data_IF_430086156742
#
_entry.id   IF_430086156742
#
_cell.length_a   1.000
_cell.length_b   1.000
_cell.length_c   1.000
_cell.angle_alpha   90.00
_cell.angle_beta   90.00
_cell.angle_gamma   90.00
#
_symmetry.space_group_name_H-M   'P 1'
#
loop_
_entity.id
_entity.type
_entity.pdbx_description
1 polymer ?
#
# COMPACT_ATOMS: atom_id res chain seq x y z
N UNK A 1 -3.81 6.28 -14.81
CA UNK A 1 -2.93 6.22 -14.04
C UNK A 1 -2.92 4.52 -13.29
N UNK A 2 -2.41 3.60 -13.50
CA UNK A 2 -2.63 2.52 -12.39
C UNK A 2 -1.73 2.83 -10.79
N UNK A 3 -2.82 2.51 -9.89
CA UNK A 3 -2.46 2.47 -8.46
C UNK A 3 -2.21 0.95 -8.31
N UNK A 4 -0.96 1.16 -8.03
CA UNK A 4 -0.39 -0.19 -7.16
C UNK A 4 -0.32 -0.91 -6.51
N UNK A 5 -1.36 0.13 -5.54
CA UNK A 5 -1.34 -0.58 -4.14
C UNK A 5 -2.74 0.20 -3.16
N UNK A 6 -3.63 -0.91 -3.70
CA UNK A 6 -5.15 -0.46 -3.28
C UNK A 6 -5.98 -1.21 -2.15
N UNK A 7 -6.84 -0.89 -1.65
CA UNK A 7 -7.55 -2.09 -0.44
C UNK A 7 -9.17 -2.28 -1.16
N UNK A 8 -10.02 -2.78 -0.65
CA UNK A 8 -11.63 -3.08 -1.51
C UNK A 8 -12.02 -1.78 -0.99
N UNK A 9 -13.44 -0.75 -1.69
CA UNK A 9 -13.90 0.01 -1.37
C UNK A 9 -15.43 -0.48 -0.80
N UNK A 10 -16.31 0.59 -0.56
CA UNK A 10 -17.65 0.37 0.19
C UNK A 10 -18.70 -0.09 -1.50
N UNK A 11 -19.26 -1.18 -1.70
CA UNK A 11 -20.02 -1.19 -2.62
C UNK A 11 -21.46 -1.00 -2.60
N UNK A 12 -21.45 -0.62 -1.71
CA UNK A 12 -22.60 0.43 -0.71
C UNK A 12 -22.74 1.66 -0.59
N UNK A 13 -23.93 2.36 -0.47
CA UNK A 13 -24.13 3.54 -0.04
C UNK A 13 -23.46 3.87 1.60
N UNK A 14 -22.47 4.59 2.19
CA UNK A 14 -22.32 4.66 3.60
C UNK A 14 -21.65 6.12 3.83
N UNK A 15 -22.10 6.57 5.01
CA UNK A 15 -21.87 7.75 5.65
C UNK A 15 -20.33 8.20 5.24
N UNK A 16 -19.91 9.41 4.87
CA UNK A 16 -18.61 10.06 4.53
C UNK A 16 -18.21 9.93 6.42
N UNK A 17 -17.14 8.86 6.32
CA UNK A 17 -16.38 8.43 7.84
C UNK A 17 -14.79 9.14 7.84
N UNK A 18 -14.99 10.61 8.07
CA UNK A 18 -13.79 11.06 7.85
C UNK A 18 -12.67 10.45 8.98
N UNK A 19 -13.26 9.43 9.92
CA UNK A 19 -12.08 8.57 11.12
C UNK A 19 -11.18 7.62 9.63
N UNK A 20 -11.40 7.86 9.06
CA UNK A 20 -10.63 6.92 7.60
C UNK A 20 -9.61 7.63 7.86
N UNK A 21 -9.39 9.14 7.72
CA UNK A 21 -7.93 9.70 7.59
C UNK A 21 -7.67 10.07 9.29
N UNK A 22 -7.75 8.71 9.92
CA UNK A 22 -7.35 8.64 11.70
C UNK A 22 -6.39 7.89 11.55
N UNK A 23 -5.25 7.70 11.42
CA UNK A 23 -3.96 6.88 11.80
C UNK A 23 -4.20 6.43 13.45
N UNK A 24 -4.90 6.95 14.40
CA UNK A 24 -5.63 6.03 15.51
C UNK A 24 -6.95 5.39 15.50
N UNK A 25 -6.77 4.02 15.04
CA UNK A 25 -7.34 2.93 15.16
C UNK A 25 -8.04 2.15 15.87
N UNK A 26 -7.47 2.43 17.56
CA UNK A 26 -8.15 1.89 18.54
C UNK A 26 -9.89 2.04 18.55
N UNK A 27 -10.29 0.80 18.89
CA UNK A 27 -11.96 1.01 19.00
C UNK A 27 -12.39 1.07 20.12
N UNK A 28 -11.32 1.74 21.29
CA UNK A 28 -12.04 1.61 22.87
C UNK A 28 -12.73 3.03 22.95
N UNK A 29 -13.54 3.11 23.17
CA UNK A 29 -14.67 4.76 23.42
C UNK A 29 -13.89 5.84 23.54
N UNK A 30 -13.16 5.86 24.51
CA UNK A 30 -12.30 7.14 24.54
C UNK A 30 -11.91 7.61 23.65
N UNK A 31 -10.99 6.34 22.80
CA UNK A 31 -10.11 6.94 21.35
C UNK A 31 -10.99 7.36 20.49
N UNK A 32 -11.83 6.69 19.93
CA UNK A 32 -13.20 6.95 19.30
C UNK A 32 -13.56 8.32 19.71
N UNK A 33 -13.68 8.68 20.64
CA UNK A 33 -14.52 10.23 20.81
C UNK A 33 -13.13 11.55 20.68
N UNK A 34 -12.48 10.57 20.76
CA UNK A 34 -10.90 11.88 20.99
C UNK A 34 -10.28 11.93 19.01
N UNK A 35 -10.53 10.45 18.65
CA UNK A 35 -10.69 10.62 16.83
C UNK A 35 -11.59 11.84 16.34
N UNK A 36 -13.01 11.71 17.16
CA UNK A 36 -14.02 12.90 16.55
C UNK A 36 -13.66 13.98 16.72
N UNK A 37 -13.36 14.27 17.98
CA UNK A 37 -12.80 15.57 18.31
C UNK A 37 -12.00 16.30 17.42
N UNK A 38 -10.77 15.11 17.09
CA UNK A 38 -9.65 15.97 16.04
C UNK A 38 -9.64 15.85 15.02
N UNK A 39 -10.59 15.41 14.60
CA UNK A 39 -11.10 15.35 13.07
C UNK A 39 -11.14 16.63 12.69
N UNK A 40 -11.89 17.83 12.58
CA UNK A 40 -11.80 19.35 12.35
C UNK A 40 -10.75 19.74 12.03
N UNK A 41 -10.02 19.68 12.92
CA UNK A 41 -8.44 20.05 12.67
C UNK A 41 -7.41 19.02 12.27
N UNK A 42 -7.48 18.04 11.00
CA UNK A 42 -6.59 17.62 10.65
C UNK A 42 -6.63 18.03 9.32
N UNK A 43 -5.20 18.49 8.93
CA UNK A 43 -5.53 19.41 7.28
C UNK A 43 -5.66 18.22 6.36
N UNK A 44 -5.93 17.62 6.94
CA UNK A 44 -6.19 16.05 5.66
C UNK A 44 -7.00 16.17 5.24
N UNK A 45 -8.21 16.00 6.23
CA UNK A 45 -9.49 15.86 6.28
C UNK A 45 -10.16 17.82 5.44
N UNK A 46 -9.54 18.70 5.94
CA UNK A 46 -10.00 19.99 5.55
C UNK A 46 -9.67 19.75 4.18
N UNK A 47 -8.91 19.34 3.15
CA UNK A 47 -7.98 19.48 1.86
C UNK A 47 -9.20 18.64 1.16
N UNK A 48 -9.76 17.26 1.76
CA UNK A 48 -10.44 16.44 1.20
C UNK A 48 -11.95 16.94 1.16
N UNK A 49 -12.26 17.89 1.94
CA UNK A 49 -13.51 18.70 2.10
C UNK A 49 -13.14 19.61 1.40
N UNK A 50 -12.96 20.57 1.29
CA UNK A 50 -12.66 21.84 0.25
C UNK A 50 -12.42 20.88 -0.99
N UNK A 51 -11.69 20.03 -1.21
CA UNK A 51 -12.13 19.28 -3.11
C UNK A 51 -13.19 18.93 -3.58
N UNK A 52 -13.89 18.30 -2.27
CA UNK A 52 -14.78 17.58 -2.62
C UNK A 52 -15.74 18.73 -2.72
N UNK A 53 -16.21 19.60 -2.08
CA UNK A 53 -16.99 20.44 -2.31
C UNK A 53 -16.82 21.32 -3.53
N UNK A 54 -15.47 21.55 -3.83
CA UNK A 54 -15.37 21.45 -5.09
C UNK A 54 -16.05 21.13 -6.31
N UNK A 55 -15.61 19.63 -6.28
CA UNK A 55 -16.31 18.85 -6.81
C UNK A 55 -17.50 18.37 -7.10
N UNK A 56 -18.34 18.80 -5.82
CA UNK A 56 -19.78 18.84 -6.03
C UNK A 56 -20.16 19.88 -6.42
N UNK A 57 -19.49 20.92 -6.44
CA UNK A 57 -19.94 22.30 -6.96
C UNK A 57 -21.13 23.00 -5.73
N UNK A 58 -20.85 22.63 -4.47
CA UNK A 58 -21.17 22.68 -3.29
C UNK A 58 -20.20 23.66 -2.37
N UNK A 59 -20.33 24.75 -1.26
CA UNK A 59 -19.86 25.07 -0.08
C UNK A 59 -18.93 23.75 0.59
N UNK A 60 -18.08 24.41 1.58
CA UNK A 60 -17.54 23.17 1.88
C UNK A 60 -18.26 22.58 3.40
N UNK A 61 -18.72 23.61 4.03
CA UNK A 61 -20.52 23.11 4.88
C UNK A 61 -21.25 22.47 4.42
N UNK A 62 -21.24 22.29 2.78
CA UNK A 62 -22.70 21.67 2.91
C UNK A 62 -22.04 20.20 1.94
N UNK A 63 -20.62 20.05 1.98
CA UNK A 63 -20.05 18.89 2.16
C UNK A 63 -20.88 17.33 1.77
N UNK A 64 -21.33 16.76 3.60
CA UNK A 64 -21.55 15.78 3.02
C UNK A 64 -22.90 15.79 2.57
N UNK A 65 -23.90 16.89 2.66
CA UNK A 65 -25.29 16.72 2.15
C UNK A 65 -24.89 16.93 0.89
N UNK A 66 -24.35 17.37 -0.15
CA UNK A 66 -24.24 17.37 -1.30
C UNK A 66 -23.64 15.91 -1.78
N UNK A 67 -23.02 15.31 -0.62
CA UNK A 67 -22.26 13.66 -1.15
C UNK A 67 -23.60 12.57 -0.71
N UNK A 68 -24.25 13.14 0.39
CA UNK A 68 -25.45 12.49 0.41
C UNK A 68 -26.10 12.24 -0.74
N UNK A 69 -26.57 13.10 -1.80
CA UNK A 69 -27.10 13.67 -2.86
C UNK A 69 -26.60 12.89 -3.96
N UNK A 70 -25.56 13.32 -4.16
CA UNK A 70 -24.78 12.38 -5.33
C UNK A 70 -24.41 10.71 -5.14
N UNK A 71 -24.81 10.58 -3.77
CA UNK A 71 -24.39 8.53 -3.65
C UNK A 71 -26.40 8.24 -3.62
N UNK A 72 -26.97 9.14 -4.09
CA UNK A 72 -28.05 8.23 -4.47
C UNK A 72 -28.02 7.00 -5.73
N UNK A 73 -27.13 7.84 -6.51
CA UNK A 73 -27.25 6.84 -7.71
C UNK A 73 -25.60 6.27 -7.06
N UNK A 74 -25.29 5.37 -6.10
CA UNK A 74 -24.11 5.34 -5.89
C UNK A 74 -22.93 4.34 -6.89
N UNK A 75 -23.29 4.11 -7.94
CA UNK A 75 -22.49 3.45 -8.77
C UNK A 75 -21.99 4.39 -9.80
N UNK A 76 -22.78 5.26 -10.31
CA UNK A 76 -22.39 6.12 -10.84
C UNK A 76 -21.46 7.60 -10.05
N UNK A 77 -21.51 8.02 -8.80
CA UNK A 77 -21.11 8.62 -7.99
C UNK A 77 -19.79 7.88 -7.91
N UNK A 78 -19.43 6.55 -7.64
CA UNK A 78 -17.99 6.30 -7.42
C UNK A 78 -17.45 6.37 -9.11
N UNK A 79 -18.16 5.91 -9.96
CA UNK A 79 -17.46 5.62 -11.24
C UNK A 79 -16.82 6.60 -11.59
N UNK A 80 -17.97 8.04 -11.31
CA UNK A 80 -17.51 9.29 -11.32
C UNK A 80 -16.22 9.73 -10.81
N UNK A 81 -15.79 9.54 -9.75
CA UNK A 81 -14.43 9.73 -8.89
C UNK A 81 -13.55 9.28 -9.36
N UNK A 82 -13.72 7.63 -9.94
CA UNK A 82 -12.51 7.25 -10.50
C UNK A 82 -11.94 7.42 -12.09
N UNK A 83 -12.94 8.31 -12.50
CA UNK A 83 -12.81 8.79 -13.62
C UNK A 83 -12.00 10.01 -13.81
N UNK A 84 -12.63 11.21 -12.83
CA UNK A 84 -11.77 12.22 -12.55
C UNK A 84 -10.99 12.18 -12.25
N UNK A 85 -9.82 10.94 -11.08
CA UNK A 85 -9.15 10.83 -10.42
C UNK A 85 -7.86 9.94 -12.05
N UNK A 86 -8.66 9.44 -12.59
CA UNK A 86 -8.07 9.29 -14.03
C UNK A 86 -7.37 7.58 -13.78
N UNK A 87 -7.91 6.95 -12.53
CA UNK A 87 -7.37 6.14 -12.49
C UNK A 87 -8.11 4.76 -13.58
N UNK A 88 -7.41 3.73 -13.92
CA UNK A 88 -7.88 2.79 -15.34
C UNK A 88 -7.84 1.49 -14.46
N UNK A 89 -6.86 1.24 -13.32
CA UNK A 89 -5.82 -0.19 -13.16
C UNK A 89 -5.86 -0.03 -11.52
N UNK A 90 -6.28 -0.62 -11.19
CA UNK A 90 -6.09 -0.87 -9.52
C UNK A 90 -5.13 -2.54 -9.11
N UNK A 91 -4.27 -2.48 -8.80
CA UNK A 91 -3.68 -3.21 -8.09
C UNK A 91 -4.20 -3.66 -6.68
N UNK A 92 -5.54 -4.69 -6.46
CA UNK A 92 -5.91 -4.52 -5.01
C UNK A 92 -5.16 -5.53 -3.96
N UNK A 93 -5.28 -5.36 -2.94
CA UNK A 93 -5.28 -6.45 -2.04
C UNK A 93 -6.59 -6.99 -1.17
N UNK A 94 -7.38 -7.71 -1.64
CA UNK A 94 -8.48 -8.06 -1.24
C UNK A 94 -8.70 -8.70 0.03
N UNK A 95 -7.68 -8.73 0.72
CA UNK A 95 -8.04 -9.72 2.11
C UNK A 95 -8.21 -9.33 2.89
N UNK A 96 -9.26 -7.66 3.17
CA UNK A 96 -10.20 -7.47 3.76
C UNK A 96 -10.69 -6.11 3.16
N UNK A 97 -12.57 -6.12 3.84
CA UNK A 97 -12.91 -7.33 4.22
C UNK A 97 -12.63 -8.31 3.74
N UNK A 98 -13.19 -9.63 4.67
CA UNK A 98 -13.71 -10.80 4.47
C UNK A 98 -14.77 -11.52 3.54
N UNK A 99 -14.31 -11.79 2.28
CA UNK A 99 -15.28 -12.61 1.21
C UNK A 99 -14.92 -11.16 0.05
N UNK A 100 -13.99 -9.74 0.11
CA UNK A 100 -13.55 -9.61 -0.90
C UNK A 100 -13.29 -10.00 -1.89
N UNK A 101 -11.96 -10.83 -2.19
CA UNK A 101 -11.56 -11.44 -3.44
C UNK A 101 -12.69 -12.22 -4.01
N UNK A 102 -13.34 -12.99 -3.59
CA UNK A 102 -14.93 -13.30 -4.26
C UNK A 102 -15.49 -12.18 -5.08
N UNK A 103 -15.17 -11.05 -4.91
CA UNK A 103 -16.31 -9.51 -5.38
C UNK A 103 -15.29 -8.63 -6.41
N UNK A 104 -14.44 -9.27 -7.02
CA UNK A 104 -13.43 -8.43 -7.88
C UNK A 104 -14.12 -7.68 -9.30
N UNK A 105 -15.50 -9.00 -9.83
CA UNK A 105 -15.47 -8.21 -10.85
C UNK A 105 -16.55 -7.04 -10.32
N UNK A 106 -17.60 -6.86 -9.17
CA UNK A 106 -18.30 -6.27 -8.91
C UNK A 106 -17.51 -4.50 -8.07
N UNK A 107 -16.58 -4.79 -7.65
CA UNK A 107 -15.09 -3.72 -7.80
C UNK A 107 -15.15 -2.92 -9.12
N UNK A 108 -14.79 -3.76 -10.22
CA UNK A 108 -14.42 -3.68 -11.35
C UNK A 108 -15.25 -3.26 -11.84
N UNK A 109 -16.65 -3.53 -11.89
CA UNK A 109 -17.89 -2.34 -12.73
C UNK A 109 -18.20 -1.56 -11.84
N UNK A 110 -18.09 -1.44 -10.47
CA UNK A 110 -18.80 -0.12 -9.92
C UNK A 110 -17.32 1.13 -10.02
N UNK A 111 -16.26 0.59 -10.62
CA UNK A 111 -15.30 1.92 -10.48
C UNK A 111 -14.93 2.21 -11.83
N UNK A 112 -15.37 1.05 -12.70
CA UNK A 112 -14.70 1.25 -14.21
C UNK A 112 -13.34 0.88 -14.60
N UNK A 113 -12.51 0.48 -13.28
CA UNK A 113 -11.10 0.21 -13.56
C UNK A 113 -11.12 -1.40 -13.68
N UNK A 114 -9.63 -1.24 -14.39
CA UNK A 114 -9.62 -3.11 -14.28
C UNK A 114 -9.11 -3.39 -12.97
N UNK A 115 -9.44 -4.80 -12.53
CA UNK A 115 -8.68 -4.93 -11.05
C UNK A 115 -7.72 -6.51 -11.15
N UNK A 116 -6.31 -6.24 -10.59
CA UNK A 116 -6.08 -7.08 -10.54
C UNK A 116 -5.14 -7.72 -8.71
N UNK A 117 -5.56 -8.69 -8.44
CA UNK A 117 -5.58 -8.73 -6.76
C UNK A 117 -3.89 -9.30 -6.56
N UNK A 118 -3.83 -8.59 -5.39
CA UNK A 118 -2.92 -9.25 -4.70
C UNK A 118 -2.76 -10.60 -3.97
N UNK A 119 -2.00 -11.39 -3.62
CA UNK A 119 -2.35 -12.01 -2.39
C UNK A 119 -1.22 -11.24 -1.15
N UNK A 120 -1.90 -11.17 -0.26
CA UNK A 120 -1.71 -11.02 1.27
C UNK A 120 -1.15 -12.21 2.17
N UNK A 121 0.05 -12.96 2.55
CA UNK A 121 0.88 -14.03 2.95
C UNK A 121 0.06 -14.11 4.73
N UNK A 122 0.47 -12.96 5.31
CA UNK A 122 0.28 -12.81 6.72
C UNK A 122 -0.93 -13.49 7.71
N UNK A 123 -2.54 -12.97 6.81
CA UNK A 123 -3.33 -13.81 7.20
C UNK A 123 -3.53 -15.24 7.72
N UNK A 124 -2.82 -16.01 6.34
CA UNK A 124 -2.28 -17.52 6.34
C UNK A 124 -1.67 -18.06 7.31
N UNK A 125 -0.59 -17.03 7.62
CA UNK A 125 0.69 -17.88 8.73
C UNK A 125 -0.70 -17.58 10.26
N UNK A 126 -1.42 -16.39 10.54
CA UNK A 126 -2.25 -15.88 11.37
C UNK A 126 -2.76 -16.98 11.75
N UNK A 127 -3.77 -17.69 10.56
CA UNK A 127 -4.60 -18.74 10.93
C UNK A 127 -3.30 -19.98 11.38
N UNK A 128 -2.96 -20.38 10.23
CA UNK A 128 -1.74 -22.11 10.83
C UNK A 128 -1.48 -21.53 12.25
N UNK A 129 -0.64 -20.57 12.83
CA UNK A 129 -0.49 -20.23 13.95
C UNK A 129 -1.25 -20.75 15.13
N UNK A 130 -2.35 -20.05 14.55
CA UNK A 130 -4.09 -20.47 15.36
C UNK A 130 -4.34 -21.77 15.74
N UNK A 131 -4.40 -22.27 14.81
CA UNK A 131 -4.59 -23.59 14.37
C UNK A 131 -3.65 -24.43 15.16
N UNK A 132 -2.35 -24.40 15.48
CA UNK A 132 -1.49 -25.34 16.47
C UNK A 132 -0.66 -25.71 15.09
N UNK A 133 -0.70 -25.41 13.99
CA UNK A 133 0.39 -25.85 12.45
C UNK A 133 1.85 -25.68 12.95
N UNK A 134 2.71 -26.52 12.69
CA UNK A 134 4.28 -26.83 12.65
C UNK A 134 4.89 -25.59 11.88
N UNK A 135 6.21 -25.36 12.14
CA UNK A 135 6.14 -24.25 10.80
C UNK A 135 6.85 -25.16 9.62
N UNK A 136 7.11 -26.19 9.48
CA UNK A 136 7.10 -26.66 8.13
C UNK A 136 5.92 -26.65 7.45
N UNK A 137 4.63 -27.28 8.20
CA UNK A 137 3.34 -27.37 7.55
C UNK A 137 2.64 -25.90 6.83
N UNK A 138 3.01 -24.70 7.86
CA UNK A 138 2.95 -23.31 7.81
C UNK A 138 3.46 -22.78 6.46
N UNK A 139 4.82 -23.36 6.22
CA UNK A 139 5.44 -22.79 4.98
C UNK A 139 5.25 -23.52 3.87
N UNK A 140 4.81 -25.23 3.92
CA UNK A 140 4.44 -25.88 2.86
C UNK A 140 3.03 -25.13 2.42
N UNK A 141 2.16 -24.78 3.37
CA UNK A 141 0.87 -24.48 3.11
C UNK A 141 1.24 -23.26 2.46
N UNK A 142 1.72 -21.67 3.03
CA UNK A 142 1.87 -20.51 2.44
C UNK A 142 2.64 -20.69 0.68
N UNK A 143 3.31 -21.13 0.56
CA UNK A 143 4.60 -21.83 -0.75
C UNK A 143 3.42 -21.81 -1.93
N UNK A 144 3.05 -23.22 -1.26
CA UNK A 144 1.92 -23.66 -1.98
C UNK A 144 0.90 -22.78 -2.56
N UNK A 145 0.33 -21.70 -1.74
CA UNK A 145 -0.72 -21.12 -2.14
C UNK A 145 -0.56 -19.91 -3.04
N UNK A 146 0.74 -19.34 -2.77
CA UNK A 146 1.29 -18.14 -3.87
C UNK A 146 1.32 -19.05 -5.24
N UNK A 147 1.87 -20.70 -5.24
CA UNK A 147 1.79 -21.06 -6.78
C UNK A 147 0.46 -21.24 -7.23
N UNK A 148 -0.30 -21.86 -6.72
CA UNK A 148 -2.18 -21.53 -6.54
C UNK A 148 -2.52 -20.32 -7.37
N UNK A 149 -1.94 -19.36 -6.72
CA UNK A 149 -2.55 -17.78 -6.91
C UNK A 149 -2.29 -17.23 -7.96
N UNK A 150 -0.76 -17.40 -8.31
CA UNK A 150 -0.77 -16.50 -9.89
C UNK A 150 -1.17 -18.06 -10.61
N UNK A 151 -0.76 -18.82 -10.74
CA UNK A 151 -2.06 -19.85 -11.98
C UNK A 151 -3.66 -19.18 -11.80
N UNK A 152 -4.34 -18.07 -10.64
CA UNK A 152 -5.11 -17.96 -10.56
C UNK A 152 -5.04 -16.70 -10.84
N UNK A 153 -4.50 -15.63 -11.86
CA UNK A 153 -4.82 -14.46 -12.30
C UNK A 153 -4.57 -12.91 -11.22
N UNK A 154 -3.47 -14.06 -9.72
CA UNK A 154 -2.98 -12.96 -9.09
C UNK A 154 -2.03 -12.55 -9.49
N UNK A 155 -1.40 -10.98 -9.76
CA UNK A 155 -0.40 -10.62 -10.38
C UNK A 155 0.79 -10.02 -9.36
N UNK A 156 0.51 -10.09 -7.64
CA UNK A 156 1.70 -9.76 -6.79
C UNK A 156 1.58 -10.70 -5.46
N UNK A 157 2.64 -10.34 -4.80
CA UNK A 157 2.25 -11.09 -3.27
C UNK A 157 2.82 -9.79 -2.47
N UNK A 158 2.11 -9.58 -1.01
CA UNK A 158 1.96 -8.46 -0.09
C UNK A 158 2.77 -9.35 1.63
N UNK A 159 3.46 -8.84 1.69
CA UNK A 159 3.40 -8.72 3.41
C UNK A 159 3.21 -7.55 4.25
N UNK A 160 2.19 -7.41 5.60
CA UNK A 160 2.38 -6.65 6.23
C UNK A 160 2.76 -6.93 7.89
N UNK A 161 4.63 -7.68 7.37
CA UNK A 161 5.19 -8.20 8.42
C UNK A 161 5.33 -6.81 9.34
N UNK A 162 6.06 -5.52 9.24
CA UNK A 162 5.53 -4.44 10.41
C UNK A 162 5.41 -4.59 11.02
N UNK A 163 4.05 -4.65 10.74
CA UNK A 163 2.60 -4.87 11.92
C UNK A 163 3.16 -6.13 12.85
N UNK A 164 3.87 -7.49 12.16
CA UNK A 164 4.18 -8.51 12.76
C UNK A 164 4.59 -8.46 13.81
N UNK A 165 6.51 -8.60 13.31
CA UNK A 165 6.92 -9.28 14.40
C UNK A 165 8.47 -7.88 13.71
N UNK A 166 8.34 -7.17 12.92
CA UNK A 166 9.17 -6.07 12.48
C UNK A 166 9.56 -6.13 11.25
N UNK A 167 10.55 -5.47 10.58
CA UNK A 167 11.66 -5.80 9.69
C UNK A 167 13.05 -5.93 9.71
N UNK A 168 13.28 -6.11 10.78
CA UNK A 168 14.20 -6.96 11.59
C UNK A 168 14.96 -8.65 11.24
N UNK A 169 13.96 -8.73 9.93
CA UNK A 169 14.68 -10.38 9.29
C UNK A 169 15.90 -10.75 9.66
N UNK A 170 15.69 -11.91 10.19
CA UNK A 170 17.01 -12.65 10.26
C UNK A 170 17.01 -13.54 8.75
N UNK A 171 18.51 -13.65 7.95
CA UNK A 171 18.56 -14.33 6.83
C UNK A 171 18.58 -15.42 6.77
N UNK A 172 18.98 -16.14 8.27
CA UNK A 172 19.71 -17.31 7.97
C UNK A 172 19.06 -18.46 9.08
N UNK A 173 17.32 -17.80 9.46
CA UNK A 173 16.25 -17.65 10.08
C UNK A 173 16.34 -19.57 9.41
N UNK A 174 16.33 -20.60 10.56
CA UNK A 174 16.24 -21.82 10.20
C UNK A 174 14.74 -22.47 10.09
N UNK A 175 14.46 -23.65 9.87
CA UNK A 175 13.32 -24.34 10.50
C UNK A 175 13.48 -24.78 11.81
N UNK A 176 14.47 -24.84 12.26
CA UNK A 176 14.43 -25.40 13.95
C UNK A 176 13.62 -23.84 14.82
N UNK A 177 14.93 -22.77 14.53
CA UNK A 177 14.42 -21.58 15.12
C UNK A 177 12.73 -20.96 14.82
N UNK A 178 12.38 -21.32 13.45
CA UNK A 178 10.92 -21.17 13.50
C UNK A 178 9.93 -21.79 14.06
N UNK A 179 10.70 -22.96 13.91
CA UNK A 179 9.85 -24.48 15.42
C UNK A 179 9.35 -23.67 16.78
N UNK A 180 10.89 -23.19 17.44
CA UNK A 180 11.00 -22.65 18.61
C UNK A 180 9.76 -21.55 18.54
N UNK A 181 10.11 -20.30 17.74
CA UNK A 181 9.55 -19.14 17.52
C UNK A 181 7.86 -19.39 17.95
N UNK A 182 7.31 -20.45 17.77
CA UNK A 182 5.89 -20.90 17.19
C UNK A 182 5.74 -20.54 18.90
N UNK A 183 6.49 -20.92 19.61
CA UNK A 183 6.69 -21.60 21.41
C UNK A 183 6.01 -20.00 22.00
N UNK A 184 6.79 -18.83 21.56
CA UNK A 184 6.60 -17.70 22.39
C UNK A 184 5.35 -16.83 22.70
N UNK A 185 4.96 -16.41 23.98
CA UNK A 185 3.54 -16.13 24.31
C UNK A 185 3.54 -14.72 24.14
N UNK A 186 2.21 -14.47 23.75
CA UNK A 186 1.46 -12.91 23.09
C UNK A 186 0.58 -13.39 21.98
N UNK A 187 0.25 -12.34 21.52
CA UNK A 187 -0.43 -12.14 20.42
C UNK A 187 -0.62 -13.00 19.60
N UNK A 188 -1.04 -14.42 18.76
CA UNK A 188 -1.07 -14.35 17.31
C UNK A 188 -0.04 -13.70 16.06
N UNK A 189 -0.45 -12.59 16.03
CA UNK A 189 -0.16 -11.80 14.98
C UNK A 189 1.67 -11.35 15.23
N UNK A 190 2.02 -11.18 16.92
CA UNK A 190 3.39 -11.06 17.24
C UNK A 190 3.86 -11.56 17.61
N UNK A 191 3.36 -13.76 16.76
CA UNK A 191 4.39 -14.94 17.46
C UNK A 191 4.56 -15.10 16.31
N UNK A 192 6.18 -16.35 16.26
CA UNK A 192 6.57 -16.72 15.21
C UNK A 192 7.78 -16.24 14.42
N UNK A 193 7.98 -15.08 15.15
CA UNK A 193 8.98 -14.55 14.25
C UNK A 193 10.09 -14.94 13.52
N UNK A 194 10.95 -16.40 13.74
CA UNK A 194 11.67 -17.15 13.03
C UNK A 194 10.58 -18.01 11.91
N UNK A 195 9.68 -18.12 12.08
CA UNK A 195 8.96 -18.80 11.09
C UNK A 195 8.60 -17.47 10.00
N UNK A 196 8.37 -16.36 10.77
CA UNK A 196 7.61 -15.14 9.44
C UNK A 196 8.99 -15.13 8.85
N UNK A 197 10.50 -14.82 9.27
CA UNK A 197 11.75 -14.73 9.06
C UNK A 197 11.79 -15.43 8.06
N UNK A 198 11.54 -16.90 8.24
CA UNK A 198 12.00 -18.06 6.98
C UNK A 198 11.31 -17.93 5.77
N UNK A 199 9.97 -17.41 6.18
CA UNK A 199 8.54 -17.26 5.11
C UNK A 199 8.72 -16.50 4.48
N UNK A 200 9.88 -14.96 4.79
CA UNK A 200 9.56 -14.25 3.62
C UNK A 200 10.53 -14.25 3.37
N UNK A 201 12.02 -14.72 3.69
CA UNK A 201 12.74 -15.29 2.09
C UNK A 201 12.44 -16.35 1.42
N UNK A 202 11.91 -17.19 1.64
CA UNK A 202 11.27 -18.61 0.97
C UNK A 202 10.44 -17.77 -0.02
N UNK A 203 9.71 -17.16 0.31
CA UNK A 203 8.65 -16.41 -0.21
C UNK A 203 8.81 -15.33 -1.50
N UNK A 204 10.17 -14.81 -1.22
CA UNK A 204 10.68 -14.24 -1.92
C UNK A 204 11.65 -14.82 -3.25
N UNK A 205 11.77 -15.90 -2.91
CA UNK A 205 12.15 -16.97 -3.67
C UNK A 205 11.31 -17.41 -4.63
N UNK A 206 10.25 -17.99 -4.03
CA UNK A 206 8.73 -18.68 -4.67
C UNK A 206 8.95 -17.24 -5.84
N UNK A 207 8.30 -15.94 -5.09
CA UNK A 207 8.01 -14.81 -6.16
C UNK A 207 9.05 -14.41 -7.62
N UNK A 208 9.98 -14.55 -7.22
CA UNK A 208 11.31 -14.32 -8.40
C UNK A 208 10.87 -15.70 -9.01
N UNK A 209 10.83 -16.80 -8.77
CA UNK A 209 10.60 -17.73 -10.04
C UNK A 209 9.23 -17.90 -10.90
N UNK A 210 8.08 -17.35 -9.89
CA UNK A 210 7.30 -17.21 -10.76
C UNK A 210 7.06 -16.05 -11.96
N UNK A 211 8.24 -14.85 -11.29
CA UNK A 211 8.37 -13.71 -11.93
C UNK A 211 6.95 -12.45 -11.54
N UNK A 212 6.35 -12.56 -10.57
CA UNK A 212 5.23 -12.02 -9.55
C UNK A 212 6.28 -10.97 -8.42
N UNK A 213 5.75 -9.51 -8.94
CA UNK A 213 6.39 -9.08 -7.73
C UNK A 213 6.10 -8.86 -5.95
N UNK A 214 6.75 -8.64 -4.86
CA UNK A 214 6.13 -8.73 -3.67
C UNK A 214 6.34 -7.45 -3.25
N UNK A 215 5.05 -6.55 -2.53
CA UNK A 215 4.88 -5.65 -1.76
C UNK A 215 5.76 -5.78 -0.17
N UNK A 216 5.84 -5.15 0.39
CA UNK A 216 6.82 -5.00 1.55
C UNK A 216 6.44 -3.66 1.99
N UNK A 217 5.10 -4.14 3.31
CA UNK A 217 4.73 -2.51 4.29
C UNK A 217 5.82 -2.18 5.04
N UNK A 218 6.21 -1.28 4.97
CA UNK A 218 7.07 -0.39 5.41
C UNK A 218 6.81 1.56 5.60
N UNK A 219 7.50 1.89 6.72
CA UNK A 219 7.06 2.77 7.62
C UNK A 219 5.70 3.39 8.25
N UNK A 220 4.85 4.27 8.11
CA UNK A 220 4.01 4.98 8.14
C UNK A 220 2.74 3.41 8.23
N UNK A 221 1.88 4.08 9.18
CA UNK A 221 0.61 2.56 9.46
C UNK A 221 0.11 3.52 10.70
N UNK A 222 -1.26 2.50 11.12
CA UNK A 222 -1.98 2.37 11.93
C UNK A 222 -1.28 2.36 13.36
N UNK A 223 -2.29 2.88 14.90
CA UNK A 223 -1.23 2.94 16.21
C UNK A 223 -1.24 1.29 16.18
N UNK A 224 -1.13 0.62 15.49
CA UNK A 224 -0.77 -0.84 15.95
C UNK A 224 0.74 -1.17 15.43
N UNK A 225 1.21 -0.31 14.83
CA UNK A 225 2.92 -0.32 14.20
C UNK A 225 3.37 0.45 15.22
N UNK A 226 4.60 -0.48 15.25
CA UNK A 226 6.00 0.02 16.18
C UNK A 226 6.36 0.88 14.86
N UNK A 227 6.57 2.01 14.88
CA UNK A 227 7.00 2.54 13.66
C UNK A 227 8.13 2.56 13.32
N UNK A 228 9.32 1.85 14.50
CA UNK A 228 11.06 1.90 14.87
C UNK A 228 11.40 0.79 13.67
N UNK A 229 10.26 -0.66 13.83
CA UNK A 229 10.47 -2.07 13.41
C UNK A 229 9.84 -1.97 12.16
N UNK A 230 9.61 -0.67 11.64
CA UNK A 230 9.07 -0.37 10.32
C UNK A 230 10.34 0.24 9.12
N UNK A 231 11.37 0.52 9.78
CA UNK A 231 12.05 0.97 9.29
C UNK A 231 12.66 0.16 7.52
N UNK A 232 12.88 0.70 6.75
CA UNK A 232 13.28 -0.12 5.07
C UNK A 232 14.47 -0.54 5.36
N UNK A 233 15.66 0.19 6.29
CA UNK A 233 17.15 -0.25 6.64
C UNK A 233 16.96 -1.36 7.05
N UNK A 234 15.98 -2.31 8.36
CA UNK A 234 16.10 -3.13 8.90
C UNK A 234 16.20 -4.37 8.05
N UNK A 235 15.58 -4.41 6.36
CA UNK A 235 15.64 -5.46 5.32
C UNK A 235 17.10 -5.49 4.89
N UNK A 236 17.86 -4.41 5.28
CA UNK A 236 19.22 -4.77 4.18
C UNK A 236 20.14 -6.23 4.66
N UNK A 237 19.80 -6.73 5.47
CA UNK A 237 20.88 -7.94 5.40
C UNK A 237 19.50 -8.93 4.19
N UNK A 238 18.30 -8.59 4.61
CA UNK A 238 17.68 -9.95 3.65
C UNK A 238 18.17 -9.37 2.00
N UNK A 239 17.89 -8.26 1.85
CA UNK A 239 17.93 -8.21 0.80
C UNK A 239 19.61 -8.20 0.06
N UNK A 240 20.47 -8.94 0.85
CA UNK A 240 21.53 -9.77 0.09
C UNK A 240 21.83 -10.65 0.01
N UNK A 241 20.13 -11.67 0.85
CA UNK A 241 20.13 -13.11 -0.14
C UNK A 241 19.86 -13.26 -1.19
N UNK A 242 20.27 -14.31 -1.71
CA UNK A 242 20.15 -14.67 -3.11
C UNK A 242 18.46 -14.69 -3.47
N UNK A 243 17.61 -14.86 -2.75
CA UNK A 243 16.65 -15.08 -2.99
C UNK A 243 15.63 -13.60 -3.20
N UNK A 244 16.13 -12.73 -2.32
CA UNK A 244 15.77 -11.46 -2.60
C UNK A 244 16.59 -10.47 -3.48
N UNK A 245 17.74 -10.67 -4.02
CA UNK A 245 18.40 -10.40 -5.32
C UNK A 245 17.60 -10.92 -6.46
N UNK A 246 17.19 -11.79 -6.55
CA UNK A 246 16.26 -12.66 -7.75
C UNK A 246 14.56 -11.75 -8.03
N UNK A 247 14.30 -11.44 -6.48
CA UNK A 247 12.96 -10.99 -6.58
C UNK A 247 12.59 -9.46 -6.88
N UNK A 248 11.73 -9.35 -7.31
CA UNK A 248 11.34 -7.62 -7.55
C UNK A 248 10.13 -7.30 -6.17
N UNK A 249 11.09 -6.28 -5.47
CA UNK A 249 10.04 -5.80 -4.17
C UNK A 249 10.05 -4.42 -4.25
N UNK A 250 8.73 -4.11 -3.93
CA UNK A 250 8.55 -3.37 -3.86
C UNK A 250 8.26 -2.53 -2.35
N UNK A 251 9.50 -1.77 -1.88
CA UNK A 251 8.42 -1.28 -0.45
C UNK A 251 7.71 -0.05 -0.42
N UNK A 252 6.43 -0.46 0.17
CA UNK A 252 5.17 0.53 -0.36
C UNK A 252 5.48 1.32 1.10
N UNK A 253 4.38 2.83 0.76
CA UNK A 253 4.47 3.94 1.99
C UNK A 253 5.05 4.98 2.04
N UNK A 254 6.49 5.07 1.02
CA UNK A 254 7.20 5.84 0.82
C UNK A 254 8.35 5.68 2.00
N UNK A 255 8.00 4.75 2.78
CA UNK A 255 8.42 3.77 4.26
C UNK A 255 8.71 5.18 4.88
N UNK A 256 7.89 6.52 4.77
CA UNK A 256 7.63 7.55 5.67
C UNK A 256 7.86 6.78 7.76
N UNK A 257 8.71 7.69 7.82
CA UNK A 257 9.47 9.06 7.32
C UNK A 257 10.63 8.55 6.91
N UNK A 258 11.30 7.39 6.29
CA UNK A 258 12.44 6.95 5.64
C UNK A 258 12.28 7.05 4.75
N UNK A 259 12.17 8.55 4.42
CA UNK A 259 12.08 8.15 2.30
C UNK A 259 13.54 8.39 1.68
N UNK A 260 14.68 8.86 2.63
CA UNK A 260 15.94 9.19 2.10
C UNK A 260 16.86 7.59 1.96
N UNK A 261 16.16 6.75 3.03
CA UNK A 261 16.71 5.08 3.17
C UNK A 261 15.83 4.23 2.69
N UNK A 262 14.82 4.58 2.33
CA UNK A 262 14.05 4.06 0.57
C UNK A 262 14.76 4.57 -0.56
N UNK A 263 15.10 5.59 -0.96
CA UNK A 263 15.51 6.06 -2.18
C UNK A 263 17.05 5.36 -2.06
N UNK A 264 17.76 5.61 -1.12
CA UNK A 264 19.40 4.34 -1.32
C UNK A 264 18.61 3.29 -1.63
N UNK A 265 18.21 2.36 -0.82
CA UNK A 265 17.36 0.82 -1.30
C UNK A 265 17.35 0.95 -2.77
N UNK A 266 16.73 1.62 -3.15
CA UNK A 266 15.77 1.78 -4.94
C UNK A 266 17.31 2.03 -5.45
N UNK A 267 17.94 3.13 -5.25
CA UNK A 267 19.02 3.36 -6.08
C UNK A 267 20.23 1.92 -6.23
N UNK A 268 20.42 1.57 -5.16
CA UNK A 268 21.71 0.68 -4.90
C UNK A 268 21.27 -1.01 -4.75
N UNK A 269 19.53 -1.06 -4.68
CA UNK A 269 19.64 -3.06 -4.67
C UNK A 269 18.53 -3.08 -6.33
N UNK A 270 19.18 -3.79 -7.02
CA UNK A 270 19.07 -3.84 -8.47
C UNK A 270 17.23 -4.25 -8.58
N UNK A 271 16.55 -5.08 -7.19
CA UNK A 271 15.27 -5.44 -7.41
C UNK A 271 14.47 -4.46 -6.59
N UNK A 272 14.54 -3.40 -6.08
CA UNK A 272 14.26 -2.77 -5.19
C UNK A 272 13.25 -1.41 -5.72
N UNK A 273 12.25 -1.47 -5.24
CA UNK A 273 11.32 0.01 -6.34
C UNK A 273 11.03 0.62 -5.22
N UNK A 274 10.29 1.64 -5.31
CA UNK A 274 9.88 2.54 -4.25
C UNK A 274 8.59 3.03 -4.46
N UNK A 275 7.22 2.93 -3.77
CA UNK A 275 5.86 2.82 -4.06
C UNK A 275 5.67 4.06 -3.15
N UNK A 276 4.86 5.50 -3.23
CA UNK A 276 4.31 6.61 -2.67
C UNK A 276 2.82 6.36 -2.42
N UNK A 277 2.15 5.28 -1.36
CA UNK A 277 0.75 5.51 -1.68
C UNK A 277 0.60 5.89 0.07
N UNK A 278 -0.35 5.68 0.37
CA UNK A 278 -0.76 5.85 1.85
C UNK A 278 -0.13 7.16 2.65
N UNK A 279 0.99 7.66 2.88
CA UNK A 279 1.38 8.66 3.73
C UNK A 279 0.78 10.18 2.86
N UNK A 280 0.17 9.80 1.39
CA UNK A 280 0.29 10.71 0.63
C UNK A 280 -1.39 11.28 1.12
N UNK A 281 -2.39 10.45 1.84
CA UNK A 281 -3.54 10.49 2.37
C UNK A 281 -3.48 11.31 3.64
N UNK A 282 -2.33 11.01 4.32
CA UNK A 282 -2.17 11.51 5.91
C UNK A 282 -1.46 13.13 5.62
N UNK A 283 -0.31 12.83 5.18
CA UNK A 283 0.49 14.03 4.57
C UNK A 283 0.46 14.94 3.55
N UNK A 284 -0.85 15.41 2.98
CA UNK A 284 -0.68 15.55 1.49
C UNK A 284 0.09 16.93 1.15
N UNK A 285 0.11 17.89 2.18
CA UNK A 285 0.78 18.78 1.64
C UNK A 285 2.26 18.95 1.43
N UNK A 286 3.16 17.94 2.08
CA UNK A 286 4.19 17.65 2.01
C UNK A 286 4.67 17.08 0.93
N UNK A 287 3.73 15.73 0.40
CA UNK A 287 3.82 14.88 -0.21
C UNK A 287 5.21 14.85 -1.60
N UNK A 288 4.48 16.26 -2.34
CA UNK A 288 5.91 16.63 -3.34
C UNK A 288 7.09 16.59 -3.11
N UNK A 289 7.21 17.21 -1.84
CA UNK A 289 9.04 16.93 -1.41
C UNK A 289 9.43 15.95 -1.04
N UNK A 290 8.59 15.12 -1.13
CA UNK A 290 9.40 13.50 -0.56
C UNK A 290 8.97 12.50 -1.58
N UNK A 291 8.64 12.79 -3.01
CA UNK A 291 8.25 12.42 -3.98
C UNK A 291 9.50 12.90 -4.37
N UNK A 292 10.24 14.47 -4.41
CA UNK A 292 11.66 15.09 -5.10
C UNK A 292 12.54 14.49 -4.26
N UNK A 293 12.57 14.26 -3.17
CA UNK A 293 13.66 13.36 -2.36
C UNK A 293 13.79 11.93 -2.75
N UNK A 294 12.79 11.58 -2.98
CA UNK A 294 13.26 10.00 -3.64
C UNK A 294 13.83 10.32 -5.05
N UNK A 295 13.21 11.58 -5.63
CA UNK A 295 13.76 11.17 -7.47
C UNK A 295 15.12 11.71 -7.75
N UNK A 296 15.29 12.20 -6.53
CA UNK A 296 16.82 13.02 -6.36
C UNK A 296 17.86 11.73 -6.10
N UNK A 297 17.39 10.79 -5.75
CA UNK A 297 18.53 9.49 -5.82
C UNK A 297 18.14 8.18 -6.66
N UNK A 298 16.92 7.62 -6.46
CA UNK A 298 16.18 6.26 -6.95
C UNK A 298 16.09 6.89 -8.51
N UNK A 299 16.26 6.06 -9.39
CA UNK A 299 15.71 5.98 -10.86
C UNK A 299 14.62 6.13 -10.73
N UNK A 300 14.17 6.92 -11.61
CA UNK A 300 12.88 7.38 -11.93
C UNK A 300 11.88 6.06 -12.48
N UNK A 301 12.57 5.32 -13.07
CA UNK A 301 11.97 3.20 -13.63
C UNK A 301 11.57 2.57 -12.64
N UNK A 302 12.41 3.22 -11.32
CA UNK A 302 12.24 2.02 -9.53
C UNK A 302 11.06 3.47 -9.07
N UNK A 303 10.18 4.20 -9.08
CA UNK A 303 9.40 5.02 -8.77
C UNK A 303 7.70 4.28 -8.84
N UNK A 304 7.13 4.09 -8.11
CA UNK A 304 5.97 3.91 -8.31
C UNK A 304 5.09 4.25 -7.54
N UNK A 305 3.64 5.14 -8.03
CA UNK A 305 2.67 5.42 -6.91
C UNK A 305 1.49 4.80 -6.98
N UNK A 306 0.91 4.96 -5.93
CA UNK A 306 -0.43 4.24 -5.43
C UNK A 306 -1.55 4.98 -4.31
N UNK A 307 -2.38 4.88 -4.68
CA UNK A 307 -2.94 5.84 -3.15
C UNK A 307 -3.28 5.02 -1.53
N UNK A 308 -3.11 3.58 -1.87
CA UNK A 308 -3.62 3.11 -0.60
C UNK A 308 -5.14 3.45 -0.62
N UNK A 309 -6.04 4.06 -1.03
CA UNK A 309 -7.29 3.82 -0.77
C UNK A 309 -7.97 2.89 -0.54
N UNK A 310 -9.01 3.13 0.41
CA UNK A 310 -9.28 1.95 1.07
C UNK A 310 -10.96 2.32 1.57
N UNK A 311 -11.67 1.26 1.76
CA UNK A 311 -13.01 1.51 2.46
C UNK A 311 -13.96 2.43 1.55
N UNK A 312 -13.55 3.85 1.62
CA UNK A 312 -14.28 5.12 0.83
C UNK A 312 -13.43 5.86 -0.25
N UNK A 313 -14.26 5.40 -1.76
CA UNK A 313 -13.77 5.64 -3.04
C UNK A 313 -13.57 7.25 -3.07
N UNK A 314 -13.70 8.64 -1.87
CA UNK A 314 -13.10 9.14 -1.90
C UNK A 314 -11.94 9.33 -1.42
N UNK A 315 -11.07 8.41 -0.71
CA UNK A 315 -9.64 8.12 -0.56
C UNK A 315 -9.21 7.97 -1.50
N UNK A 316 -9.44 7.36 -2.67
CA UNK A 316 -8.87 6.85 -3.82
C UNK A 316 -8.71 8.15 -4.89
N UNK A 317 -9.95 9.34 -4.84
CA UNK A 317 -9.84 10.50 -5.68
C UNK A 317 -8.53 11.19 -4.89
N UNK A 318 -8.93 11.88 -3.63
CA UNK A 318 -8.11 12.43 -3.06
C UNK A 318 -6.70 11.85 -3.18
N UNK A 319 -5.95 10.48 -2.93
CA UNK A 319 -5.12 10.28 -3.29
C UNK A 319 -4.48 10.33 -4.67
N UNK A 320 -4.77 10.41 -5.93
CA UNK A 320 -4.50 10.69 -6.80
C UNK A 320 -4.87 12.06 -7.20
N UNK A 321 -5.57 12.94 -6.74
CA UNK A 321 -5.00 13.86 -6.92
C UNK A 321 -3.63 14.98 -6.44
N UNK A 322 -3.35 14.33 -4.92
CA UNK A 322 -2.05 14.63 -3.96
C UNK A 322 -1.11 14.31 -4.38
N UNK A 323 -1.10 13.21 -5.49
CA UNK A 323 0.32 12.27 -6.20
C UNK A 323 0.11 13.27 -7.11
N UNK A 324 -1.03 13.71 -7.90
CA UNK A 324 -0.57 14.70 -9.29
C UNK A 324 0.02 16.08 -9.04
N UNK A 325 -0.36 16.50 -7.77
CA UNK A 325 -0.03 17.88 -7.14
C UNK A 325 1.35 17.29 -6.93
N UNK A 326 1.45 16.43 -6.14
CA UNK A 326 2.82 16.05 -5.95
C UNK A 326 4.34 15.97 -7.12
N UNK A 327 3.27 15.72 -7.76
CA UNK A 327 4.26 15.28 -9.23
C UNK A 327 4.80 16.60 -9.96
N UNK A 328 4.16 17.53 -9.68
CA UNK A 328 3.76 18.98 -10.53
C UNK A 328 4.64 19.54 -9.36
N UNK A 329 4.29 19.52 -8.27
CA UNK A 329 5.51 20.30 -7.45
C UNK A 329 7.04 19.81 -8.00
N UNK A 330 7.15 18.23 -7.95
CA UNK A 330 8.88 18.12 -7.89
C UNK A 330 9.03 18.40 -9.45
N UNK A 331 8.84 18.22 -10.57
CA UNK A 331 8.67 18.80 -11.69
C UNK A 331 8.96 19.99 -11.85
N UNK A 332 8.35 20.62 -11.14
CA UNK A 332 8.49 22.58 -11.18
C UNK A 332 9.64 22.75 -10.43
N UNK A 333 10.27 22.07 -9.48
CA UNK A 333 11.50 22.12 -8.83
C UNK A 333 12.98 21.78 -9.32
N UNK A 334 12.88 20.65 -10.53
CA UNK A 334 13.37 19.54 -11.34
C UNK A 334 13.79 20.62 -12.61
N UNK A 335 13.08 21.41 -12.92
CA UNK A 335 12.86 21.90 -14.11
C UNK A 335 13.43 23.49 -13.76
N UNK A 336 13.56 23.84 -12.56
CA UNK A 336 14.89 24.89 -11.74
C UNK A 336 15.47 24.67 -11.35
N UNK A 337 16.09 23.30 -11.74
CA UNK A 337 17.62 23.25 -11.59
C UNK A 337 17.93 22.56 -12.81
N UNK A 338 17.36 22.78 -13.84
CA UNK A 338 17.57 23.12 -15.47
C UNK A 338 17.60 21.31 -16.03
N UNK A 339 16.37 20.28 -15.78
CA UNK A 339 15.78 19.29 -16.17
C UNK A 339 14.52 19.79 -17.59
N UNK A 340 15.41 18.38 -18.43
CA UNK A 340 14.26 18.88 -19.74
C UNK A 340 12.69 18.72 -19.87
N UNK A 341 11.99 19.21 -20.80
CA UNK A 341 10.91 19.02 -20.72
C UNK A 341 10.35 17.90 -20.34
N UNK A 342 10.88 17.75 -21.68
CA UNK A 342 10.92 16.18 -22.34
C UNK A 342 10.85 15.12 -21.39
N UNK A 343 12.25 15.52 -20.82
CA UNK A 343 12.83 14.21 -20.13
C UNK A 343 11.69 14.46 -18.38
N UNK A 344 11.51 15.05 -17.87
CA UNK A 344 10.20 15.44 -17.23
C UNK A 344 8.76 14.55 -17.41
N UNK A 345 8.39 14.82 -18.54
CA UNK A 345 7.38 13.96 -19.10
C UNK A 345 7.48 12.77 -19.47
N UNK A 346 8.51 12.35 -19.98
CA UNK A 346 8.81 10.55 -19.75
C UNK A 346 8.45 10.30 -18.26
N UNK A 347 9.42 10.91 -17.38
CA UNK A 347 8.98 10.38 -15.66
C UNK A 347 8.00 10.75 -15.13
N UNK A 348 6.70 11.40 -15.60
CA UNK A 348 5.41 11.40 -15.43
C UNK A 348 5.09 10.14 -15.44
N UNK A 349 4.95 9.78 -17.09
CA UNK A 349 4.44 8.82 -17.95
C UNK A 349 4.90 7.55 -16.83
N UNK A 350 6.20 7.32 -16.66
CA UNK A 350 7.04 6.57 -15.95
C UNK A 350 6.12 6.06 -14.86
N UNK A 351 6.05 6.86 -13.39
CA UNK A 351 5.88 6.77 -12.59
C UNK A 351 4.54 6.21 -12.59
N UNK A 352 3.08 7.07 -13.16
CA UNK A 352 1.88 7.00 -13.34
C UNK A 352 1.45 5.73 -13.99
N UNK A 353 2.35 5.50 -15.07
CA UNK A 353 1.60 3.98 -15.36
C UNK A 353 3.15 3.05 -16.16
N UNK A 354 3.73 3.38 -16.66
CA UNK A 354 4.72 2.45 -17.54
C UNK A 354 5.18 1.63 -16.18
N UNK A 355 5.76 2.04 -15.66
CA UNK A 355 6.79 1.24 -14.34
C UNK A 355 6.01 -0.03 -14.03
N UNK A 356 4.24 0.43 -13.16
CA UNK A 356 3.24 -0.50 -12.60
C UNK A 356 3.20 -1.56 -14.11
N UNK A 357 2.93 -0.95 -14.59
CA UNK A 357 2.34 -1.77 -15.92
C UNK A 357 3.46 -2.60 -16.73
N UNK A 358 4.67 -2.36 -17.12
CA UNK A 358 5.90 -2.85 -16.98
C UNK A 358 6.25 -4.69 -15.18
N UNK A 359 5.89 -3.68 -14.48
CA UNK A 359 6.60 -4.53 -13.49
C UNK A 359 4.87 -5.64 -13.08
N UNK A 360 4.08 -5.49 -12.97
CA UNK A 360 2.96 -6.30 -12.93
C UNK A 360 2.57 -7.03 -14.43
N UNK A 361 2.95 -6.81 -15.21
CA UNK A 361 2.98 -7.22 -16.74
C UNK A 361 1.00 -6.99 -16.93
N UNK A 362 0.85 -5.67 -17.08
CA UNK A 362 -0.92 -5.10 -17.20
C UNK A 362 -0.70 -5.31 -18.35
#
# INVERSE_FOLDING_TARGET
MIDDHCHPFSLRVEPLDWDDLSLNIDPGDVASERRRADGPWRLAQELLTVRLASYLECDAAEVAVAREEASRDWSRYVTSLFADAGITDLVMDPSWPPGAAERLEEYAEMSGCSIYPMLRLDPMVDTAIEAGATARETLDYVLARMQTAAGSGYVAFKTILAYRTGLAVDPDASIGQAEESLRSEGPVRRRGKGLRDLLLRRALGVAADLGLPFQIHTGIGDSEIRLADANPLLLEELLRTPEAQAAQIVLIHGSYPWHEELAYLAATKPGVRADLSLFNLFSPVTSGERLLRILDLAPASKVLLATDGYHQPELFWFGAHVLRDSCEYASAVMREHGAREAWLGDVRSMIFEGNARSLYRL
#
